data_IF_894903433132
#
_entry.id   IF_894903433132
#
_cell.length_a   1.000
_cell.length_b   1.000
_cell.length_c   1.000
_cell.angle_alpha   90.00
_cell.angle_beta   90.00
_cell.angle_gamma   90.00
#
_symmetry.space_group_name_H-M   'P 1'
#
loop_
_entity.id
_entity.type
_entity.pdbx_description
1 polymer ?
#
# COMPACT_ATOMS: atom_id res chain seq x y z
N UNK A 1 -5.70 2.77 -2.82
CA UNK A 1 -5.81 2.16 -4.16
C UNK A 1 -4.33 3.02 -4.98
N UNK A 2 -3.67 2.05 -5.19
CA UNK A 2 -2.57 2.75 -6.49
C UNK A 2 -3.10 2.60 -8.04
N UNK A 3 -3.35 3.36 -8.54
CA UNK A 3 -3.58 3.48 -10.19
C UNK A 3 -2.58 4.34 -10.73
N UNK A 4 -2.52 3.74 -12.27
CA UNK A 4 -1.64 4.64 -13.10
C UNK A 4 -2.71 5.41 -14.12
N UNK A 5 -2.24 6.56 -14.22
CA UNK A 5 -3.33 7.49 -15.25
C UNK A 5 -2.11 8.06 -16.38
N UNK A 6 -2.60 7.63 -17.60
CA UNK A 6 -1.77 7.61 -19.05
C UNK A 6 -3.19 8.39 -20.10
N UNK A 7 -2.64 10.04 -20.32
CA UNK A 7 -3.43 10.10 -21.13
C UNK A 7 -4.64 10.53 -20.69
N UNK A 8 -5.07 10.73 -19.61
CA UNK A 8 -6.02 10.63 -18.72
C UNK A 8 -6.88 9.11 -18.88
N UNK A 9 -6.62 8.25 -19.84
CA UNK A 9 -7.46 7.01 -18.89
C UNK A 9 -6.77 6.63 -17.62
N UNK A 10 -7.48 6.19 -17.12
CA UNK A 10 -6.66 5.26 -15.71
C UNK A 10 -6.95 4.54 -15.55
N UNK A 11 -5.86 3.49 -15.15
CA UNK A 11 -5.83 2.19 -14.82
C UNK A 11 -5.94 1.66 -13.15
N UNK A 12 -6.62 1.55 -12.35
CA UNK A 12 -6.53 0.76 -10.98
C UNK A 12 -5.27 -0.46 -11.08
N UNK A 13 -4.20 -0.55 -10.94
CA UNK A 13 -3.69 -1.72 -10.28
C UNK A 13 -3.66 -2.70 -9.34
N UNK A 14 -3.48 -1.63 -8.33
CA UNK A 14 -4.43 -3.06 -7.03
C UNK A 14 -4.87 -2.09 -5.70
N UNK A 15 -6.05 -3.01 -5.06
CA UNK A 15 -6.26 -2.35 -3.73
C UNK A 15 -5.38 -2.94 -2.63
N UNK A 16 -5.63 -1.92 -1.73
CA UNK A 16 -4.83 -2.46 -0.52
C UNK A 16 -5.43 -2.55 0.70
N UNK A 17 -5.94 -3.24 1.50
CA UNK A 17 -6.45 -3.71 2.74
C UNK A 17 -5.30 -2.68 3.77
N UNK A 18 -5.55 -1.93 4.97
CA UNK A 18 -4.40 -1.06 5.62
C UNK A 18 -5.13 -2.06 7.05
N UNK A 19 -4.17 -2.47 7.54
CA UNK A 19 -4.64 -2.76 8.94
C UNK A 19 -4.62 -1.22 10.04
N UNK A 20 -4.80 -1.30 10.58
CA UNK A 20 -4.99 0.22 11.46
C UNK A 20 -5.48 0.21 13.03
N UNK A 21 -4.85 0.51 13.70
CA UNK A 21 -4.74 1.09 15.18
C UNK A 21 -6.36 1.63 15.54
N UNK A 22 -7.32 1.59 16.41
CA UNK A 22 -8.48 2.00 16.34
C UNK A 22 -8.28 3.47 16.64
N UNK A 23 -10.18 4.25 17.27
CA UNK A 23 -9.26 5.66 17.29
C UNK A 23 -8.70 5.94 18.71
N UNK A 24 -8.44 7.08 18.83
CA UNK A 24 -7.72 8.15 17.73
C UNK A 24 -7.08 8.26 16.69
N UNK A 25 -5.87 7.49 16.74
CA UNK A 25 -4.62 7.30 16.32
C UNK A 25 -4.64 6.80 14.84
N UNK A 26 -5.46 5.48 14.71
CA UNK A 26 -5.29 5.26 12.85
C UNK A 26 -4.54 4.92 12.55
N UNK A 27 -3.44 4.57 13.21
CA UNK A 27 -1.59 4.41 13.11
C UNK A 27 -1.82 2.70 12.52
N UNK A 28 -1.41 3.14 10.52
CA UNK A 28 -1.14 1.69 10.34
C UNK A 28 -0.33 0.44 10.84
N UNK A 29 -0.81 -0.70 10.85
CA UNK A 29 0.08 -1.58 11.47
C UNK A 29 0.26 -3.14 10.19
N UNK A 30 -0.11 -2.80 9.19
CA UNK A 30 0.00 -3.25 8.16
C UNK A 30 -0.82 -3.27 7.13
N UNK A 31 -0.31 -3.97 5.62
CA UNK A 31 -1.22 -3.72 4.53
C UNK A 31 -1.22 -4.99 3.93
N UNK A 32 -2.24 -5.90 2.84
CA UNK A 32 -2.59 -6.24 2.77
C UNK A 32 -2.88 -6.51 0.92
N UNK A 33 -2.21 -7.35 0.23
CA UNK A 33 -3.09 -7.15 -1.58
C UNK A 33 -2.92 -8.98 -1.81
N UNK A 34 -4.52 -8.94 -2.59
CA UNK A 34 -5.27 -8.32 -3.14
C UNK A 34 -6.47 -7.71 -1.60
N UNK A 35 -7.19 -6.63 -1.90
CA UNK A 35 -8.40 -6.45 -0.60
C UNK A 35 -8.86 -7.30 -0.28
N UNK A 36 -9.19 -8.01 0.44
CA UNK A 36 -10.40 -9.18 0.73
C UNK A 36 -12.07 -8.27 0.99
N UNK A 37 -12.05 -7.41 0.06
CA UNK A 37 -13.55 -6.74 -0.23
C UNK A 37 -14.22 -7.75 -1.20
N UNK A 38 -15.13 -7.28 -1.29
CA UNK A 38 -16.43 -8.39 -1.80
C UNK A 38 -15.71 -7.70 -3.51
N UNK A 39 -15.93 -8.23 -4.60
CA UNK A 39 -16.18 -7.44 -6.02
C UNK A 39 -16.57 -6.61 -6.05
N UNK A 40 -18.11 -6.50 -5.70
CA UNK A 40 -18.67 -5.28 -5.80
C UNK A 40 -18.18 -4.22 -5.31
N UNK A 41 -17.82 -4.27 -3.79
CA UNK A 41 -16.99 -3.01 -3.17
C UNK A 41 -15.78 -2.78 -3.64
N UNK A 42 -14.99 -3.64 -4.31
CA UNK A 42 -13.89 -2.93 -5.25
C UNK A 42 -14.33 -2.61 -6.24
N UNK A 43 -14.93 -3.09 -7.17
CA UNK A 43 -15.78 -1.91 -8.19
C UNK A 43 -16.26 -0.70 -7.75
N UNK A 44 -16.38 -0.61 -6.16
CA UNK A 44 -17.26 0.83 -6.35
C UNK A 44 -15.95 1.56 -5.56
N UNK A 45 -15.06 0.94 -5.17
CA UNK A 45 -13.58 1.50 -4.21
C UNK A 45 -12.71 2.39 -5.89
N UNK A 46 -12.48 1.44 -6.62
CA UNK A 46 -11.87 1.45 -7.85
C UNK A 46 -12.70 2.76 -8.58
N UNK A 47 -13.92 2.72 -8.66
CA UNK A 47 -14.84 3.87 -9.54
C UNK A 47 -14.69 5.17 -8.94
N UNK A 48 -14.80 5.02 -7.29
CA UNK A 48 -14.60 6.14 -6.82
C UNK A 48 -12.73 6.50 -6.55
N UNK A 49 -12.18 5.80 -6.99
CA UNK A 49 -10.91 6.74 -6.88
C UNK A 49 -10.34 6.94 -8.55
N UNK A 50 -10.84 6.86 -9.15
CA UNK A 50 -10.77 7.16 -10.61
C UNK A 50 -11.36 8.61 -10.89
N UNK A 51 -12.97 8.69 -10.37
CA UNK A 51 -13.49 9.95 -10.16
C UNK A 51 -12.43 10.78 -9.54
N UNK A 52 -11.91 10.35 -8.78
CA UNK A 52 -11.44 11.45 -7.36
C UNK A 52 -10.20 11.88 -8.06
N UNK A 53 -9.44 10.78 -8.95
CA UNK A 53 -8.21 11.28 -9.82
C UNK A 53 -8.39 12.65 -11.23
N UNK A 54 -9.19 12.56 -11.25
CA UNK A 54 -10.55 13.16 -12.34
C UNK A 54 -10.43 14.16 -12.16
N UNK A 55 -11.18 14.37 -10.86
CA UNK A 55 -11.73 15.36 -10.16
C UNK A 55 -10.76 16.56 -9.76
N UNK A 56 -9.46 15.84 -9.37
CA UNK A 56 -8.16 16.85 -8.90
C UNK A 56 -7.39 17.22 -10.07
N UNK A 57 -7.51 16.99 -11.50
CA UNK A 57 -6.91 16.69 -12.77
C UNK A 57 -5.95 16.43 -12.84
N UNK A 58 -5.62 15.00 -12.51
CA UNK A 58 -4.50 13.99 -12.96
C UNK A 58 -4.68 13.62 -14.40
N UNK A 59 -3.94 13.78 -15.33
CA UNK A 59 -3.94 13.51 -16.26
C UNK A 59 -2.89 12.59 -17.34
N UNK A 60 -1.66 12.28 -16.48
CA UNK A 60 -0.28 11.49 -16.36
C UNK A 60 0.34 11.42 -15.08
N UNK A 61 0.23 10.21 -15.18
CA UNK A 61 1.23 9.39 -13.78
C UNK A 61 0.38 9.02 -12.79
N UNK A 62 1.63 8.43 -11.55
CA UNK A 62 0.69 7.68 -10.51
C UNK A 62 -0.04 8.25 -9.96
N UNK A 63 -1.00 7.72 -9.22
CA UNK A 63 -1.56 7.75 -7.83
C UNK A 63 -1.96 7.29 -6.66
N UNK A 64 -2.23 7.59 -5.44
CA UNK A 64 -2.16 6.88 -4.14
C UNK A 64 -3.35 7.38 -3.61
N UNK A 65 -4.98 6.35 -3.66
CA UNK A 65 -6.21 7.23 -2.82
C UNK A 65 -6.28 6.35 -1.65
N UNK A 66 -6.61 7.39 -0.65
CA UNK A 66 -6.89 6.49 0.60
C UNK A 66 -8.65 6.52 0.63
N UNK A 67 -9.54 5.41 0.38
CA UNK A 67 -10.44 5.35 1.06
C UNK A 67 -10.90 4.13 1.81
N UNK A 68 -12.36 4.66 2.84
CA UNK A 68 -12.71 4.58 3.89
C UNK A 68 -14.41 3.93 3.55
N UNK A 69 -14.24 2.76 3.87
CA UNK A 69 -15.58 2.01 3.69
C UNK A 69 -16.19 2.21 4.71
N UNK A 70 -17.68 3.11 4.71
CA UNK A 70 -18.38 3.32 5.38
C UNK A 70 -19.83 2.96 5.46
N UNK A 71 -21.00 3.04 6.46
CA UNK A 71 -22.36 2.45 5.86
C UNK A 71 -22.49 2.62 4.88
N UNK A 72 -22.64 4.54 4.53
CA UNK A 72 -22.79 4.89 3.58
C UNK A 72 -22.23 4.69 2.29
N UNK A 73 -21.10 3.88 2.18
CA UNK A 73 -20.78 3.81 0.85
C UNK A 73 -19.03 4.01 0.72
N UNK A 74 -18.07 4.12 0.28
CA UNK A 74 -16.99 3.98 -0.04
C UNK A 74 -16.66 5.90 0.46
N UNK A 75 -15.97 6.38 1.24
CA UNK A 75 -15.44 7.62 0.77
C UNK A 75 -14.04 8.01 1.24
N UNK A 76 -13.69 8.72 0.23
CA UNK A 76 -12.26 9.38 0.18
C UNK A 76 -11.61 10.39 0.71
N UNK A 77 -10.52 9.67 1.64
CA UNK A 77 -9.98 10.26 2.72
C UNK A 77 -9.16 11.03 2.37
N UNK A 78 -7.91 10.34 1.66
CA UNK A 78 -6.45 11.30 0.70
C UNK A 78 -7.16 11.53 -0.50
N UNK A 79 -5.96 12.03 -1.12
CA UNK A 79 -5.56 11.50 -2.64
C UNK A 79 -4.46 12.52 -2.62
N UNK A 80 -3.61 11.50 -3.71
CA UNK A 80 -2.02 12.19 -3.51
C UNK A 80 -1.82 11.62 -5.34
N UNK A 81 -0.87 12.66 -5.99
CA UNK A 81 -0.44 13.04 -7.40
C UNK A 81 1.03 12.12 -7.11
N UNK A 82 0.66 11.08 -6.60
CA UNK A 82 2.34 10.13 -6.47
C UNK A 82 2.22 8.79 -6.49
N UNK A 83 3.24 7.70 -5.92
CA UNK A 83 3.23 6.64 -5.84
C UNK A 83 2.63 6.35 -4.26
N UNK A 84 2.33 5.31 -3.38
CA UNK A 84 1.92 5.27 -2.26
C UNK A 84 3.11 5.07 -1.53
N UNK A 85 3.15 5.10 -0.14
CA UNK A 85 4.38 4.45 0.57
C UNK A 85 4.73 3.36 1.37
N UNK A 86 5.15 3.12 2.53
CA UNK A 86 4.89 1.79 3.23
C UNK A 86 5.32 0.74 2.58
N UNK A 87 6.14 0.65 1.97
CA UNK A 87 6.00 -0.60 0.95
C UNK A 87 5.14 -0.63 -0.40
N UNK A 88 4.12 -0.35 -0.25
CA UNK A 88 2.86 -0.88 -0.98
C UNK A 88 3.18 -0.54 -2.45
N UNK A 89 3.53 0.27 -3.08
CA UNK A 89 4.06 0.62 -4.34
C UNK A 89 5.49 -0.04 -5.21
N UNK A 90 6.29 -0.68 -4.02
CA UNK A 90 7.71 -0.56 -4.08
C UNK A 90 7.83 -2.83 -4.12
N UNK A 91 6.85 -3.28 -3.48
CA UNK A 91 7.37 -4.29 -3.08
C UNK A 91 5.99 -4.90 -2.76
N UNK A 92 4.59 -4.90 -2.02
CA UNK A 92 3.37 -5.27 -2.21
C UNK A 92 3.19 -5.17 -3.65
N UNK A 93 2.89 -4.26 -4.35
CA UNK A 93 1.97 -4.46 -5.77
C UNK A 93 2.39 -5.13 -6.88
N UNK A 94 3.90 -5.00 -6.85
CA UNK A 94 4.79 -5.77 -7.96
C UNK A 94 4.98 -7.26 -7.11
N UNK A 95 4.39 -7.78 -6.02
CA UNK A 95 4.50 -8.92 -5.41
C UNK A 95 2.98 -9.82 -5.48
N UNK A 96 1.87 -9.01 -5.20
CA UNK A 96 0.19 -9.33 -5.98
C UNK A 96 0.24 -9.21 -7.33
N UNK A 97 0.79 -8.22 -7.70
CA UNK A 97 0.15 -8.14 -9.76
C UNK A 97 0.89 -8.52 -10.46
N UNK A 98 2.28 -8.53 -10.48
CA UNK A 98 3.40 -8.46 -11.37
C UNK A 98 3.19 -7.28 -11.99
N UNK A 99 3.11 -5.92 -11.52
CA UNK A 99 3.25 -5.09 -12.10
C UNK A 99 4.27 -4.07 -11.19
N UNK A 100 5.46 -3.83 -12.10
CA UNK A 100 6.79 -2.85 -11.51
C UNK A 100 5.90 -1.59 -11.86
N UNK A 101 4.68 -0.81 -11.38
CA UNK A 101 4.35 0.68 -10.69
C UNK A 101 5.25 1.55 -10.93
N UNK A 102 6.09 0.92 -9.94
CA UNK A 102 7.51 1.90 -9.78
C UNK A 102 8.46 2.49 -11.43
N UNK A 103 8.79 1.14 -12.13
CA UNK A 103 9.24 1.20 -12.85
C UNK A 103 8.55 1.86 -14.12
N UNK A 104 7.31 1.61 -14.44
CA UNK A 104 6.31 2.30 -15.22
C UNK A 104 5.69 3.78 -15.34
N UNK A 105 5.99 3.85 -13.62
CA UNK A 105 6.13 5.62 -13.60
C UNK A 105 7.05 6.44 -13.82
N UNK A 106 8.36 5.87 -13.52
CA UNK A 106 9.91 6.32 -14.01
C UNK A 106 9.40 6.61 -15.75
N UNK A 107 9.57 5.67 -16.81
CA UNK A 107 9.36 5.29 -18.31
C UNK A 107 8.22 6.54 -18.57
N UNK A 108 7.14 6.35 -17.44
CA UNK A 108 5.98 7.52 -17.92
C UNK A 108 6.49 8.85 -18.16
N UNK A 109 7.30 9.15 -16.66
CA UNK A 109 7.35 10.43 -16.54
C UNK A 109 8.96 10.94 -17.80
N UNK A 110 9.13 10.35 -17.99
CA UNK A 110 10.55 10.45 -19.07
C UNK A 110 9.99 10.53 -20.27
N UNK A 111 8.61 10.13 -20.41
CA UNK A 111 8.36 10.16 -21.93
C UNK A 111 7.78 9.09 -22.86
N UNK A 112 8.35 7.53 -21.96
CA UNK A 112 8.78 7.06 -22.86
C UNK A 112 6.65 6.22 -23.06
N UNK A 113 6.68 5.77 -24.20
CA UNK A 113 5.46 4.38 -24.50
C UNK A 113 5.08 3.13 -23.27
N UNK A 114 4.14 3.28 -22.84
CA UNK A 114 4.06 2.20 -21.45
C UNK A 114 3.30 1.40 -21.51
N UNK A 115 3.32 0.41 -21.43
CA UNK A 115 2.09 -0.47 -21.80
C UNK A 115 2.10 -1.28 -20.24
N UNK A 116 0.97 -1.61 -19.51
CA UNK A 116 0.65 -2.31 -18.25
C UNK A 116 0.09 -3.54 -18.30
N UNK A 117 1.29 -4.10 -18.00
CA UNK A 117 0.55 -5.90 -18.30
C UNK A 117 -0.48 -6.55 -17.42
N UNK A 118 -0.95 -7.49 -17.74
CA UNK A 118 -2.31 -8.07 -17.53
C UNK A 118 -1.49 -8.58 -15.91
N UNK A 119 -2.22 -8.76 -15.25
CA UNK A 119 -2.22 -8.68 -13.57
C UNK A 119 -2.38 -9.71 -13.32
N UNK A 120 -1.66 -10.61 -12.35
CA UNK A 120 -1.90 -11.55 -12.09
C UNK A 120 -2.00 -11.50 -10.54
N UNK A 121 -2.94 -12.77 -9.90
CA UNK A 121 -3.29 -12.45 -8.28
C UNK A 121 -2.61 -13.54 -7.58
N UNK A 122 -1.61 -12.80 -7.08
CA UNK A 122 -0.65 -13.35 -5.44
C UNK A 122 -1.02 -12.99 -4.46
N UNK A 123 -1.25 -13.75 -3.44
CA UNK A 123 -1.23 -12.72 -2.23
C UNK A 123 -0.15 -12.14 -1.28
N UNK A 124 -0.30 -11.02 -1.29
CA UNK A 124 1.33 -10.45 -0.59
C UNK A 124 0.72 -9.43 0.84
N UNK A 125 1.46 -9.57 2.03
CA UNK A 125 1.32 -8.54 3.01
C UNK A 125 2.41 -8.48 3.71
N UNK A 126 2.53 -7.35 4.30
CA UNK A 126 3.70 -6.79 5.07
C UNK A 126 3.10 -6.55 6.65
N UNK A 127 3.38 -6.67 7.69
CA UNK A 127 3.08 -6.37 9.12
C UNK A 127 3.95 -5.58 9.57
N UNK A 128 3.90 -4.22 10.41
CA UNK A 128 4.62 -3.81 11.14
C UNK A 128 4.40 -3.96 12.54
N UNK A 129 6.04 -4.47 13.14
CA UNK A 129 6.37 -4.83 14.24
C UNK A 129 6.01 -3.58 15.36
N UNK A 130 5.37 -3.46 16.25
CA UNK A 130 5.10 -2.98 17.57
C UNK A 130 5.62 -3.54 18.77
N UNK A 131 5.99 -2.12 19.24
CA UNK A 131 6.44 -2.80 21.06
C UNK A 131 5.89 -2.01 22.14
N UNK A 132 5.99 -2.31 23.34
CA UNK A 132 5.65 -1.23 24.59
C UNK A 132 6.64 -0.19 24.53
N UNK A 133 6.07 0.70 25.03
CA UNK A 133 7.14 2.03 25.51
C UNK A 133 8.35 1.69 26.23
N UNK A 134 9.23 1.51 26.43
CA UNK A 134 10.79 1.19 27.10
C UNK A 134 11.81 1.37 25.87
N UNK A 135 13.32 0.90 26.50
CA UNK A 135 14.52 0.14 25.64
C UNK A 135 14.60 -0.55 25.42
N UNK A 136 15.00 -0.93 24.45
CA UNK A 136 14.78 -2.25 23.42
C UNK A 136 16.19 -3.11 24.45
N UNK A 137 15.99 -4.25 25.37
CA UNK A 137 16.55 -5.26 25.92
C UNK A 137 17.53 -5.84 24.60
N UNK A 138 16.65 -6.41 24.32
CA UNK A 138 17.31 -7.34 23.09
C UNK A 138 16.22 -7.85 21.77
N UNK A 139 17.17 -8.01 20.62
CA UNK A 139 15.68 -8.63 19.75
C UNK A 139 16.09 -10.39 19.48
N UNK A 140 15.17 -10.80 19.38
CA UNK A 140 15.87 -12.50 19.21
C UNK A 140 14.89 -12.38 17.87
N UNK A 141 15.40 -13.22 17.04
CA UNK A 141 14.89 -13.80 15.38
C UNK A 141 14.88 -15.17 15.72
N UNK A 142 13.52 -15.87 15.90
CA UNK A 142 13.99 -17.49 15.03
C UNK A 142 14.34 -17.70 13.57
N UNK A 143 15.71 -18.42 13.44
CA UNK A 143 16.11 -18.93 12.11
C UNK A 143 15.22 -19.41 11.19
N UNK A 144 14.20 -20.20 12.12
CA UNK A 144 12.83 -20.78 10.94
C UNK A 144 12.22 -20.21 10.35
N UNK A 145 11.94 -18.52 10.77
CA UNK A 145 11.31 -17.65 9.74
C UNK A 145 11.70 -17.79 8.30
N UNK A 146 13.34 -17.63 8.27
CA UNK A 146 13.48 -17.65 7.25
C UNK A 146 13.27 -18.64 5.60
N UNK A 147 12.88 -19.91 6.80
CA UNK A 147 12.68 -21.16 5.97
C UNK A 147 11.29 -21.18 5.79
N UNK A 148 10.13 -19.97 6.08
CA UNK A 148 8.50 -20.38 6.09
C UNK A 148 8.82 -19.97 4.49
N UNK A 149 7.42 -20.84 3.84
CA UNK A 149 6.53 -20.69 2.33
C UNK A 149 6.38 -19.73 2.55
N UNK A 150 6.85 -18.76 1.94
CA UNK A 150 6.10 -17.39 1.37
C UNK A 150 6.78 -16.27 2.36
N UNK A 151 7.58 -16.76 3.24
CA UNK A 151 8.60 -15.54 3.64
C UNK A 151 9.16 -15.24 2.65
N UNK A 152 9.29 -13.25 2.81
CA UNK A 152 9.84 -12.67 1.48
C UNK A 152 10.92 -11.97 2.20
N UNK A 153 10.54 -10.81 3.14
CA UNK A 153 12.05 -9.97 4.26
C UNK A 153 11.50 -9.56 5.24
N UNK A 154 12.47 -9.19 6.59
CA UNK A 154 12.73 -8.87 7.56
C UNK A 154 13.26 -7.72 7.70
N UNK A 155 13.29 -6.39 8.15
CA UNK A 155 13.82 -4.89 8.01
C UNK A 155 13.61 -4.92 9.20
N UNK A 156 14.50 -4.52 10.51
CA UNK A 156 14.88 -4.14 11.62
C UNK A 156 15.48 -2.40 11.60
N UNK A 157 14.32 -1.83 11.89
CA UNK A 157 14.86 -0.46 12.26
C UNK A 157 15.51 0.05 13.53
N UNK A 158 15.26 -0.50 14.80
CA UNK A 158 15.61 -0.53 15.73
C UNK A 158 16.40 -1.39 15.94
N UNK A 159 17.42 -1.12 16.82
CA UNK A 159 18.73 -1.81 18.26
C UNK A 159 18.51 -1.81 19.31
N UNK A 160 18.94 -3.19 19.69
CA UNK A 160 18.94 -3.04 21.68
C UNK A 160 19.47 -1.97 21.90
N UNK A 161 19.25 -1.50 23.05
CA UNK A 161 19.63 -0.01 23.37
C UNK A 161 18.74 1.19 22.99
N UNK A 162 18.24 1.37 21.81
CA UNK A 162 17.39 2.11 21.99
C UNK A 162 16.13 2.47 22.21
N UNK A 163 15.23 3.49 22.30
CA UNK A 163 14.01 3.25 22.60
C UNK A 163 12.86 3.35 21.90
N UNK A 164 11.64 2.40 22.23
CA UNK A 164 10.55 1.85 21.65
C UNK A 164 9.44 2.94 22.07
N UNK A 165 8.70 3.18 21.25
CA UNK A 165 7.32 3.74 21.88
C UNK A 165 6.40 3.03 20.77
N UNK A 166 5.09 3.40 21.59
CA UNK A 166 4.06 3.16 21.32
C UNK A 166 3.46 3.95 20.23
N UNK A 167 2.78 3.13 18.71
CA UNK A 167 2.91 4.53 18.26
C UNK A 167 1.67 5.07 17.83
N UNK A 168 1.70 6.13 17.94
CA UNK A 168 0.55 7.23 17.66
C UNK A 168 0.59 7.95 16.69
N UNK A 169 1.36 7.53 15.99
CA UNK A 169 1.37 8.06 14.50
C UNK A 169 2.24 7.45 13.55
N UNK A 170 2.46 7.10 12.55
CA UNK A 170 3.15 6.52 11.16
C UNK A 170 4.42 7.04 10.92
N UNK A 171 4.67 8.31 12.18
CA UNK A 171 6.50 8.94 11.19
C UNK A 171 6.62 7.84 12.55
#
# INVERSE_FOLDING_TARGET
VEALTINKQTVVVAITDKLITPPPYFVELGHSEPSALSSADQASVANLACQAIEAIGIVSGPSHTEIMITKDGPKVVEIAARLGGDYITSKLVPLSTGVDIVALSVALAVGDTIDIPDCVTTAASIGFLTSSAGIIAEIQIDDSLYSLPGFYELELYKKPGEAASIPHSSN
#
